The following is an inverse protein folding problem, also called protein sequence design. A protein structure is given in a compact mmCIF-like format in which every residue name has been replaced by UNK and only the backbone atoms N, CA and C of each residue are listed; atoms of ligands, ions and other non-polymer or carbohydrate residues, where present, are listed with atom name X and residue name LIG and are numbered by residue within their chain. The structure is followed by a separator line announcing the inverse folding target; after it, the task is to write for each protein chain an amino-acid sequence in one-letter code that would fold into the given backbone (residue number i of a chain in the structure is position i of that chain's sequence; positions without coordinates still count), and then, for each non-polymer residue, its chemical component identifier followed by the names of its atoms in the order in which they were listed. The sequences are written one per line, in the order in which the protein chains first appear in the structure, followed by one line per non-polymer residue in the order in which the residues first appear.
data_IF_463729420129
#
_entry.id   IF_463729420129
#
_cell.length_a   1.000
_cell.length_b   1.000
_cell.length_c   1.000
_cell.angle_alpha   90.00
_cell.angle_beta   90.00
_cell.angle_gamma   90.00
#
_symmetry.space_group_name_H-M   'P 1'
#
loop_
_entity.id
_entity.type
_entity.pdbx_description
1 polymer ?
#
# COMPACT_ATOMS: atom_id res chain seq x y z
N UNK A 1 22.65 38.21 30.99
CA UNK A 1 22.65 39.57 30.33
C UNK A 1 22.35 38.67 28.62
N UNK A 2 21.21 38.99 27.84
CA UNK A 2 19.94 39.53 27.96
C UNK A 2 19.23 39.01 26.88
N UNK A 3 17.63 38.74 27.20
CA UNK A 3 16.52 38.63 25.76
C UNK A 3 16.35 39.63 25.22
N UNK A 4 16.65 39.78 23.90
CA UNK A 4 16.26 40.57 23.04
C UNK A 4 15.16 40.59 22.41
N UNK A 5 13.90 41.23 22.98
CA UNK A 5 12.89 41.13 22.80
C UNK A 5 12.37 41.99 21.14
N UNK A 6 11.22 41.09 20.84
CA UNK A 6 10.51 41.18 19.59
C UNK A 6 9.75 42.44 19.87
N UNK A 7 10.04 43.26 18.91
CA UNK A 7 8.97 44.46 18.58
C UNK A 7 8.07 43.91 17.50
N UNK A 8 6.96 43.62 17.63
CA UNK A 8 5.81 43.59 16.38
C UNK A 8 6.45 45.32 15.33
N UNK A 9 6.13 45.46 14.39
CA UNK A 9 5.80 46.33 13.54
C UNK A 9 4.47 46.68 12.98
N UNK A 10 3.09 47.10 13.84
CA UNK A 10 2.08 47.84 13.10
C UNK A 10 0.94 47.25 12.20
N UNK A 11 0.03 46.77 12.83
CA UNK A 11 -1.28 46.90 12.77
C UNK A 11 -1.65 46.37 11.34
N UNK A 12 -1.71 45.71 10.53
CA UNK A 12 -2.42 45.37 9.56
C UNK A 12 -3.33 44.34 10.17
N UNK A 13 -4.84 44.78 10.11
CA UNK A 13 -5.70 43.93 10.02
C UNK A 13 -5.76 42.48 9.15
N UNK A 14 -6.41 41.17 9.43
CA UNK A 14 -5.90 40.56 8.59
C UNK A 14 -7.72 40.65 8.01
N UNK A 15 -7.74 40.90 6.42
CA UNK A 15 -9.05 40.92 5.88
C UNK A 15 -10.14 40.27 6.73
N UNK A 16 -11.20 40.08 7.38
CA UNK A 16 -12.33 39.67 7.34
C UNK A 16 -12.98 39.36 6.47
N UNK A 17 -13.53 38.16 6.16
CA UNK A 17 -13.94 37.37 5.61
C UNK A 17 -14.38 38.09 4.17
N UNK A 18 -13.47 36.95 3.02
CA UNK A 18 -14.05 36.58 1.90
C UNK A 18 -15.73 36.75 1.44
N UNK A 19 -16.34 37.16 0.84
CA UNK A 19 -17.72 36.97 0.29
C UNK A 19 -18.16 35.21 0.60
N UNK A 20 -18.50 34.86 1.75
CA UNK A 20 -19.37 33.86 1.79
C UNK A 20 -19.85 33.15 -0.07
N UNK A 21 -19.06 31.85 -0.11
CA UNK A 21 -18.66 31.41 -0.71
C UNK A 21 -19.65 29.99 -0.39
N UNK A 22 -21.50 30.04 -1.43
CA UNK A 22 -21.98 29.43 -0.80
C UNK A 22 -21.69 27.61 -0.47
N UNK A 23 -21.83 27.28 0.71
CA UNK A 23 -20.62 25.92 0.13
C UNK A 23 -21.81 25.13 -0.41
N UNK A 24 -21.33 24.52 -1.59
CA UNK A 24 -21.41 23.87 -2.41
C UNK A 24 -22.24 22.39 -2.14
N UNK A 25 -23.17 22.30 -2.07
CA UNK A 25 -23.83 20.60 -1.13
C UNK A 25 -23.16 19.66 -1.46
N UNK A 26 -22.72 18.31 -0.77
CA UNK A 26 -22.08 17.68 -0.99
C UNK A 26 -22.26 17.09 -2.37
N UNK A 27 -22.89 17.20 -3.12
CA UNK A 27 -23.73 16.57 -4.01
C UNK A 27 -22.20 17.57 -5.60
N UNK A 28 -23.10 18.54 -5.34
CA UNK A 28 -21.54 19.20 -6.05
C UNK A 28 -20.53 19.29 -6.00
N UNK A 29 -20.16 19.35 -4.64
CA UNK A 29 -18.79 19.16 -4.47
C UNK A 29 -17.89 17.55 -4.83
N UNK A 30 -19.06 16.82 -4.95
CA UNK A 30 -18.59 15.38 -5.00
C UNK A 30 -18.08 15.77 -6.45
N UNK A 31 -19.38 15.83 -7.63
CA UNK A 31 -19.22 16.37 -9.03
C UNK A 31 -17.86 16.81 -9.37
N UNK A 32 -17.94 18.02 -8.67
CA UNK A 32 -16.67 19.16 -8.67
C UNK A 32 -14.95 18.12 -8.90
N UNK A 33 -14.89 17.28 -7.92
CA UNK A 33 -13.82 16.91 -7.53
C UNK A 33 -13.47 15.67 -8.62
N UNK A 34 -14.68 14.74 -8.76
CA UNK A 34 -14.59 13.91 -9.75
C UNK A 34 -14.19 14.26 -11.06
N UNK A 35 -14.40 15.68 -11.70
CA UNK A 35 -14.22 16.70 -12.91
C UNK A 35 -12.85 16.29 -12.79
N UNK A 36 -12.15 16.88 -11.75
CA UNK A 36 -10.77 17.22 -11.32
C UNK A 36 -10.31 16.03 -11.35
N UNK A 37 -10.32 14.96 -10.91
CA UNK A 37 -9.57 13.97 -11.22
C UNK A 37 -9.45 13.30 -12.28
N UNK A 38 -10.75 13.34 -12.69
CA UNK A 38 -11.22 13.22 -14.76
C UNK A 38 -9.24 14.13 -15.29
N UNK A 39 -9.65 15.61 -15.13
CA UNK A 39 -8.51 15.98 -15.80
C UNK A 39 -6.95 15.80 -15.19
N UNK A 40 -6.66 15.57 -14.02
CA UNK A 40 -5.41 15.13 -13.74
C UNK A 40 -5.32 14.06 -14.41
N UNK A 41 -5.93 12.68 -14.46
CA UNK A 41 -6.05 11.56 -14.98
C UNK A 41 -5.26 11.67 -16.53
N UNK A 42 -6.17 12.25 -17.08
CA UNK A 42 -5.80 12.64 -18.46
C UNK A 42 -4.75 13.47 -18.74
N UNK A 43 -4.38 14.64 -18.13
CA UNK A 43 -3.16 15.01 -18.17
C UNK A 43 -1.76 14.06 -17.81
N UNK A 44 -2.22 12.78 -16.61
CA UNK A 44 -0.63 12.22 -16.16
C UNK A 44 -0.79 11.25 -17.18
N UNK A 45 -1.71 10.97 -18.08
CA UNK A 45 -1.60 9.86 -19.18
C UNK A 45 -1.05 10.24 -20.51
N UNK A 46 -1.09 12.28 -20.62
CA UNK A 46 -0.93 12.09 -21.84
C UNK A 46 0.95 12.90 -21.20
N UNK A 47 1.23 13.11 -20.50
CA UNK A 47 2.59 14.18 -20.28
C UNK A 47 3.04 12.51 -19.74
N UNK A 48 3.03 11.54 -18.80
CA UNK A 48 3.88 10.96 -17.89
C UNK A 48 3.87 10.00 -18.38
N UNK A 49 3.22 9.05 -19.39
CA UNK A 49 3.02 7.70 -20.14
C UNK A 49 3.90 7.78 -21.30
N UNK A 50 4.89 6.56 -21.45
CA UNK A 50 5.66 6.48 -22.40
C UNK A 50 5.59 5.21 -22.76
N UNK A 51 5.03 5.22 -24.01
CA UNK A 51 4.41 3.37 -24.60
C UNK A 51 5.49 2.49 -25.08
N UNK A 52 6.63 3.39 -25.52
CA UNK A 52 7.96 2.65 -26.16
C UNK A 52 8.74 1.89 -24.46
N UNK A 53 8.25 2.48 -23.40
CA UNK A 53 8.99 1.70 -21.98
C UNK A 53 8.12 1.57 -21.23
N UNK A 54 7.02 1.22 -21.55
CA UNK A 54 5.19 1.12 -21.02
C UNK A 54 5.91 1.49 -19.52
N UNK A 55 5.97 2.68 -19.48
CA UNK A 55 6.21 3.21 -17.61
C UNK A 55 5.69 4.59 -17.97
N UNK A 56 5.42 4.85 -16.31
CA UNK A 56 5.17 6.32 -16.24
C UNK A 56 6.60 6.95 -15.94
N UNK A 57 6.59 8.49 -15.70
CA UNK A 57 8.09 8.96 -15.44
C UNK A 57 7.29 10.52 -15.21
N UNK A 58 8.62 10.95 -14.12
CA UNK A 58 8.08 12.52 -13.92
C UNK A 58 8.53 13.89 -15.57
N UNK A 59 7.98 14.68 -15.57
CA UNK A 59 7.98 15.75 -16.40
C UNK A 59 8.49 16.62 -16.43
N UNK A 60 9.64 17.32 -16.46
CA UNK A 60 9.81 18.92 -16.49
C UNK A 60 9.17 20.09 -16.61
N UNK A 61 9.46 20.82 -16.27
CA UNK A 61 9.22 22.12 -16.51
C UNK A 61 8.65 22.69 -18.22
N UNK A 62 9.36 21.65 -19.18
CA UNK A 62 9.10 21.51 -20.46
C UNK A 62 8.09 20.36 -21.08
N UNK A 63 7.79 20.06 -20.10
CA UNK A 63 7.17 18.54 -20.84
C UNK A 63 7.70 17.18 -21.07
N UNK A 64 9.51 17.29 -20.75
CA UNK A 64 10.18 16.37 -21.02
C UNK A 64 10.15 15.11 -20.19
N UNK A 65 9.57 14.15 -20.48
CA UNK A 65 10.21 12.81 -19.73
C UNK A 65 11.49 12.90 -18.94
N UNK A 66 11.48 12.55 -17.42
CA UNK A 66 12.73 12.25 -16.77
C UNK A 66 13.04 11.14 -16.25
N UNK A 67 13.51 10.26 -17.11
CA UNK A 67 13.92 8.98 -17.72
C UNK A 67 14.86 8.52 -16.36
N UNK A 68 14.10 8.71 -15.13
CA UNK A 68 14.50 7.73 -13.74
C UNK A 68 13.41 7.06 -13.95
N UNK A 69 13.57 5.37 -13.90
CA UNK A 69 12.12 4.48 -13.45
C UNK A 69 12.59 4.16 -11.81
N UNK A 70 11.29 5.47 -11.00
CA UNK A 70 11.36 5.40 -9.99
C UNK A 70 10.22 4.39 -9.47
N UNK A 71 10.19 3.94 -8.02
CA UNK A 71 8.93 3.54 -7.39
C UNK A 71 7.65 4.44 -7.97
N UNK A 72 8.05 6.03 -8.23
CA UNK A 72 6.97 6.71 -7.81
C UNK A 72 5.98 6.38 -9.17
N UNK A 73 6.53 5.55 -10.28
CA UNK A 73 5.88 5.35 -11.48
C UNK A 73 4.41 4.41 -11.31
N UNK A 74 4.47 3.57 -10.56
CA UNK A 74 3.59 2.75 -10.00
C UNK A 74 2.29 3.64 -9.32
N UNK A 75 2.32 4.77 -9.12
CA UNK A 75 1.16 5.42 -8.06
C UNK A 75 0.58 5.13 -9.07
N UNK A 76 0.12 5.39 -10.42
CA UNK A 76 -1.18 5.51 -11.08
C UNK A 76 -2.02 4.29 -11.40
N UNK A 77 -1.33 3.48 -10.81
CA UNK A 77 -2.14 1.87 -10.26
C UNK A 77 -2.94 1.60 -9.28
N UNK A 78 -2.11 2.30 -8.00
CA UNK A 78 -3.20 2.63 -7.02
C UNK A 78 -4.38 3.75 -7.23
N UNK A 79 -3.99 5.00 -7.59
CA UNK A 79 -5.37 5.74 -7.90
C UNK A 79 -6.10 5.44 -8.91
N UNK A 80 -5.98 4.28 -10.02
CA UNK A 80 -6.68 3.86 -10.63
C UNK A 80 -6.57 4.25 -12.20
N UNK A 81 -5.78 5.40 -12.09
CA UNK A 81 -5.17 6.10 -13.44
C UNK A 81 -4.83 5.54 -14.42
N UNK A 82 -4.44 4.39 -14.17
CA UNK A 82 -3.67 3.45 -15.14
C UNK A 82 -4.76 2.08 -15.48
N UNK A 83 -4.97 2.48 -17.00
CA UNK A 83 -5.88 0.94 -17.59
C UNK A 83 -5.27 -0.29 -16.96
N UNK A 84 -6.76 -1.40 -17.50
CA UNK A 84 -5.85 -2.76 -17.49
C UNK A 84 -4.17 -2.99 -18.25
N UNK A 85 -4.26 -2.26 -19.17
CA UNK A 85 -3.06 -2.99 -20.66
C UNK A 85 -1.37 -2.17 -19.92
N UNK A 86 -1.89 -0.91 -19.28
CA UNK A 86 -0.90 -0.55 -18.63
C UNK A 86 -0.43 -0.50 -17.54
N UNK A 87 -1.63 -1.22 -16.54
CA UNK A 87 -1.34 -2.20 -15.45
C UNK A 87 -0.85 -3.67 -15.76
N UNK A 88 -1.11 -4.38 -16.66
CA UNK A 88 -0.51 -5.84 -17.04
C UNK A 88 1.25 -5.00 -17.12
N UNK A 89 1.92 -4.14 -18.20
CA UNK A 89 2.78 -3.55 -18.32
C UNK A 89 3.76 -3.25 -17.34
N UNK A 90 3.43 -2.36 -16.56
CA UNK A 90 3.98 -1.86 -15.14
C UNK A 90 3.96 -3.19 -14.20
N UNK A 91 3.00 -4.33 -14.56
CA UNK A 91 3.62 -5.42 -13.64
C UNK A 91 4.33 -6.19 -14.14
N UNK A 92 4.75 -6.42 -15.13
CA UNK A 92 6.19 -6.68 -15.78
C UNK A 92 7.48 -6.03 -14.97
N UNK A 93 7.40 -4.82 -15.47
CA UNK A 93 8.68 -4.13 -14.57
C UNK A 93 8.68 -4.14 -13.31
N UNK A 94 7.77 -4.36 -12.66
CA UNK A 94 7.83 -4.79 -10.97
C UNK A 94 7.99 -5.90 -10.56
N UNK A 95 8.19 -6.84 -11.42
CA UNK A 95 8.50 -8.39 -11.14
C UNK A 95 9.44 -8.87 -11.94
N UNK A 96 10.24 -7.66 -12.79
CA UNK A 96 11.89 -7.90 -13.37
C UNK A 96 12.52 -8.23 -12.23
N UNK A 97 13.25 -9.02 -12.54
CA UNK A 97 14.59 -9.23 -11.50
C UNK A 97 15.70 -8.15 -11.33
N UNK A 98 16.36 -7.84 -12.65
CA UNK A 98 16.91 -6.30 -13.75
C UNK A 98 16.66 -5.52 -12.61
N UNK A 99 15.03 -5.37 -12.57
CA UNK A 99 14.51 -3.70 -11.94
C UNK A 99 14.51 -3.72 -10.65
N UNK A 100 13.03 -4.14 -10.44
CA UNK A 100 12.33 -3.89 -8.90
C UNK A 100 12.21 -5.21 -8.35
N UNK A 101 12.34 -6.44 -9.13
CA UNK A 101 12.21 -7.16 -8.50
C UNK A 101 13.33 -8.06 -7.72
N UNK A 102 14.26 -7.37 -6.07
CA UNK A 102 15.20 -7.38 -5.78
C UNK A 102 14.91 -8.28 -4.37
N UNK A 103 16.56 -8.27 -3.76
CA UNK A 103 15.90 -9.33 -3.24
C UNK A 103 14.87 -9.01 -1.88
N UNK A 104 14.73 -7.50 -1.28
CA UNK A 104 13.77 -7.21 -0.54
C UNK A 104 13.15 -6.12 -1.95
N UNK A 105 11.82 -6.63 -2.51
CA UNK A 105 11.25 -6.04 -3.62
C UNK A 105 10.71 -4.52 -2.47
N UNK A 106 10.12 -3.75 -3.09
CA UNK A 106 10.58 -2.81 -4.19
C UNK A 106 11.28 -1.39 -4.00
N UNK A 107 12.66 -1.67 -4.88
CA UNK A 107 13.18 -0.25 -4.38
C UNK A 107 12.72 0.85 -4.62
N UNK A 108 13.15 1.80 -4.34
CA UNK A 108 13.08 3.45 -5.23
C UNK A 108 13.15 3.37 -6.30
N UNK A 109 14.49 3.32 -6.61
CA UNK A 109 14.92 3.27 -7.82
C UNK A 109 14.98 1.86 -8.13
N UNK A 110 14.97 1.78 -9.46
CA UNK A 110 15.30 0.23 -10.26
C UNK A 110 16.52 -0.08 -10.34
N UNK A 111 17.00 -1.21 -10.40
CA UNK A 111 18.21 -1.66 -9.97
C UNK A 111 19.27 -1.76 -11.49
N UNK A 112 18.33 -1.26 -12.87
CA UNK A 112 19.19 -0.84 -14.05
C UNK A 112 19.18 0.45 -14.08
N UNK A 113 19.23 1.42 -12.94
CA UNK A 113 19.43 3.08 -13.64
C UNK A 113 20.80 3.05 -12.78
N UNK A 114 21.39 4.28 -13.09
CA UNK A 114 22.53 4.98 -12.89
C UNK A 114 21.93 5.37 -11.69
N UNK A 115 23.12 5.51 -10.23
CA UNK A 115 23.01 5.68 -9.60
C UNK A 115 22.46 4.56 -8.33
N UNK A 116 21.79 3.67 -8.66
CA UNK A 116 21.04 2.77 -8.04
C UNK A 116 22.15 2.31 -6.87
N UNK A 117 22.28 1.78 -5.76
CA UNK A 117 22.87 1.84 -4.54
C UNK A 117 21.87 0.18 -3.78
N UNK A 118 22.78 -0.72 -4.06
CA UNK A 118 22.75 -2.13 -3.74
C UNK A 118 22.39 -2.28 -2.25
N UNK A 119 23.20 -1.36 -1.29
CA UNK A 119 22.84 -0.91 0.06
C UNK A 119 21.37 -0.23 0.29
N UNK A 120 20.93 0.23 -1.04
CA UNK A 120 19.58 1.63 -0.81
C UNK A 120 20.09 2.67 -0.69
N UNK A 121 20.85 2.84 -0.19
CA UNK A 121 21.23 4.37 0.20
C UNK A 121 20.04 5.82 -0.11
N UNK A 122 19.37 5.42 1.13
CA UNK A 122 18.18 6.47 1.31
C UNK A 122 16.99 6.04 -0.67
N UNK A 123 17.15 7.24 -1.27
CA UNK A 123 16.35 7.00 -2.32
C UNK A 123 16.84 6.60 -2.93
N UNK A 124 18.37 5.77 -3.16
CA UNK A 124 18.64 5.10 -4.26
C UNK A 124 18.71 3.81 -4.62
N UNK A 125 17.09 3.27 -4.26
CA UNK A 125 17.11 2.25 -4.26
C UNK A 125 16.80 1.51 -2.82
N UNK A 126 16.51 1.96 -1.70
CA UNK A 126 16.06 1.84 -0.19
C UNK A 126 14.67 1.32 -0.46
N UNK A 127 14.41 0.63 0.01
CA UNK A 127 13.24 -0.15 0.14
C UNK A 127 12.08 0.52 1.08
N UNK A 128 11.13 1.04 1.34
CA UNK A 128 10.49 1.60 1.77
C UNK A 128 8.71 1.39 2.26
N UNK A 129 8.43 0.85 3.04
CA UNK A 129 7.36 0.08 3.69
C UNK A 129 6.21 1.26 2.74
N UNK A 130 6.14 2.71 2.53
CA UNK A 130 4.93 3.40 2.21
C UNK A 130 4.88 3.19 1.02
N UNK A 131 6.18 2.63 0.16
CA UNK A 131 6.06 2.66 -0.98
C UNK A 131 5.51 1.17 -1.76
N UNK A 132 6.09 0.61 -0.63
CA UNK A 132 5.67 -1.36 -1.28
C UNK A 132 4.53 -1.37 -0.74
N UNK A 133 3.61 -0.98 -0.01
CA UNK A 133 2.16 -0.85 0.61
C UNK A 133 1.55 -0.54 -1.11
N UNK A 134 2.04 1.08 -1.33
CA UNK A 134 1.34 1.61 -2.34
C UNK A 134 1.18 0.41 -3.65
N UNK A 135 2.52 -0.03 -4.14
CA UNK A 135 2.63 -0.92 -4.93
C UNK A 135 1.72 -1.96 -4.76
N UNK A 136 1.90 -2.63 -3.54
CA UNK A 136 0.66 -4.30 -3.37
C UNK A 136 -0.51 -3.83 -3.37
N UNK A 137 -0.80 -2.52 -2.78
CA UNK A 137 -2.25 -2.04 -2.71
C UNK A 137 -3.06 -1.56 -4.82
N UNK A 138 -1.71 -1.18 -5.25
CA UNK A 138 -2.05 -1.08 -6.65
C UNK A 138 -2.62 -2.86 -7.16
N UNK A 139 -1.26 -3.54 -7.07
CA UNK A 139 -1.39 -4.63 -7.76
C UNK A 139 -2.87 -5.22 -7.66
N UNK A 140 -3.83 -5.13 -6.54
CA UNK A 140 -4.63 -5.38 -5.98
C UNK A 140 -6.16 -4.75 -6.70
N UNK A 141 -5.90 -3.45 -6.71
CA UNK A 141 -6.64 -2.29 -7.13
C UNK A 141 -6.50 -2.55 -8.85
N UNK A 142 -5.75 -3.16 -9.33
CA UNK A 142 -5.54 -3.88 -10.71
C UNK A 142 -6.23 -5.02 -10.64
N UNK A 143 -6.76 -5.92 -9.92
CA UNK A 143 -6.62 -7.35 -10.23
C UNK A 143 -6.07 -8.27 -9.92
N UNK A 144 -4.97 -8.21 -9.42
CA UNK A 144 -3.57 -8.49 -9.36
C UNK A 144 -3.21 -9.35 -8.28
N UNK A 145 -4.64 -9.78 -7.53
CA UNK A 145 -4.44 -10.46 -6.07
C UNK A 145 -3.08 -11.66 -5.66
N UNK A 146 -2.86 -12.28 -6.72
CA UNK A 146 -1.91 -13.21 -6.47
C UNK A 146 -0.71 -12.85 -6.53
N UNK A 147 -0.19 -11.39 -7.48
CA UNK A 147 1.03 -11.00 -7.33
C UNK A 147 1.43 -9.89 -6.04
N UNK A 148 -0.09 -9.42 -5.81
CA UNK A 148 -0.31 -9.13 -4.46
C UNK A 148 0.58 -9.56 -3.23
N UNK A 149 -0.23 -10.96 -3.16
CA UNK A 149 0.07 -11.93 -2.41
C UNK A 149 1.32 -12.24 -2.26
N UNK A 150 2.59 -12.61 -3.19
CA UNK A 150 3.44 -13.03 -3.61
C UNK A 150 4.34 -11.74 -3.12
N UNK A 151 4.26 -10.61 -3.61
CA UNK A 151 4.99 -9.20 -3.58
C UNK A 151 5.02 -9.50 -2.06
N UNK A 152 4.16 -9.14 -0.89
CA UNK A 152 3.79 -9.23 0.23
C UNK A 152 4.71 -10.49 0.83
N UNK A 153 4.39 -11.83 1.08
CA UNK A 153 5.68 -12.92 1.21
C UNK A 153 6.68 -12.31 1.36
N UNK A 154 7.10 -12.03 0.38
CA UNK A 154 8.54 -11.76 -0.01
C UNK A 154 9.15 -10.39 0.59
N UNK A 155 8.21 -9.59 0.32
CA UNK A 155 8.20 -7.80 1.44
C UNK A 155 8.72 -8.76 3.10
N UNK A 156 7.91 -8.99 3.73
CA UNK A 156 7.44 -9.03 4.77
C UNK A 156 8.80 -10.78 5.55
N UNK A 157 8.85 -11.40 4.72
CA UNK A 157 9.67 -12.73 4.97
C UNK A 157 11.27 -11.50 5.09
N UNK A 158 11.65 -10.35 3.93
CA UNK A 158 12.58 -9.96 4.33
C UNK A 158 12.91 -8.92 5.71
N UNK A 159 11.81 -7.85 5.30
CA UNK A 159 11.35 -7.50 6.72
C UNK A 159 11.91 -8.62 8.07
N UNK A 160 11.11 -9.52 7.86
CA UNK A 160 11.54 -10.50 9.11
C UNK A 160 12.74 -10.83 9.56
N UNK A 161 13.56 -11.33 8.73
CA UNK A 161 14.96 -11.87 8.33
C UNK A 161 15.78 -10.89 9.23
N UNK A 162 15.04 -9.56 8.47
CA UNK A 162 16.43 -7.81 9.50
C UNK A 162 15.92 -8.06 10.99
N UNK A 163 14.45 -8.29 11.11
CA UNK A 163 14.49 -8.19 12.58
C UNK A 163 14.63 -9.18 13.39
N UNK A 164 14.78 -10.54 12.88
CA UNK A 164 15.52 -11.57 13.75
C UNK A 164 16.85 -11.72 14.34
N UNK A 165 17.62 -10.38 13.27
CA UNK A 165 19.39 -10.35 13.46
C UNK A 165 19.43 -9.30 14.32
N UNK A 166 18.68 -8.08 14.09
CA UNK A 166 18.98 -6.86 14.58
C UNK A 166 17.63 -6.82 15.84
N UNK A 167 17.15 -7.55 15.62
CA UNK A 167 15.75 -6.99 16.68
C UNK A 167 15.06 -5.87 16.80
N UNK A 168 15.18 -5.16 15.98
CA UNK A 168 14.53 -3.82 16.10
C UNK A 168 13.58 -4.04 14.61
N UNK A 169 13.12 -2.73 14.07
CA UNK A 169 12.48 -2.32 13.06
C UNK A 169 13.34 -0.74 12.58
N UNK A 170 13.47 -1.02 11.09
CA UNK A 170 14.14 0.35 10.41
C UNK A 170 12.93 1.00 9.67
N UNK A 171 13.87 2.29 9.38
CA UNK A 171 13.42 3.32 8.00
C UNK A 171 13.07 2.55 6.96
N UNK A 172 13.98 2.35 6.45
CA UNK A 172 14.56 1.52 5.02
C UNK A 172 15.28 0.43 5.08
N UNK A 173 15.09 -0.32 3.91
CA UNK A 173 15.89 -1.90 3.76
C UNK A 173 16.68 -1.67 2.59
N UNK A 174 17.70 -2.32 2.50
CA UNK A 174 18.64 -2.71 1.68
C UNK A 174 17.68 -3.69 0.55
N UNK A 175 18.26 -3.14 -0.81
CA UNK A 175 17.08 -4.51 -1.61
C UNK A 175 18.15 -5.17 -2.14
N UNK A 176 19.47 -5.47 -1.79
CA UNK A 176 20.08 -6.39 -2.41
C UNK A 176 20.77 -7.24 -1.14
N UNK A 177 20.33 -6.80 -0.16
CA UNK A 177 21.02 -7.94 1.34
C UNK A 177 19.78 -7.47 2.36
N UNK A 178 19.89 -8.83 2.80
CA UNK A 178 18.70 -8.74 3.87
C UNK A 178 19.27 -7.73 5.54
N UNK A 179 19.33 -6.42 5.45
CA UNK A 179 20.02 -5.74 6.15
C UNK A 179 18.85 -4.00 6.58
N UNK A 180 19.29 -3.03 6.71
CA UNK A 180 18.73 -1.99 7.19
C UNK A 180 19.06 -1.44 5.68
N UNK A 181 18.80 -0.01 4.82
CA UNK A 181 19.61 0.44 4.02
C UNK A 181 20.75 0.96 4.80
N UNK A 182 21.38 1.83 4.01
CA UNK A 182 22.22 3.22 4.27
C UNK A 182 21.80 4.60 4.32
N UNK A 183 22.27 5.70 4.90
CA UNK A 183 21.20 6.96 5.16
C UNK A 183 21.69 7.82 3.77
N UNK A 184 21.29 8.93 4.06
CA UNK A 184 21.27 9.58 2.69
C UNK A 184 23.04 10.02 3.14
N UNK A 185 23.40 10.27 1.80
CA UNK A 185 25.01 10.38 1.71
C UNK A 185 26.21 9.85 2.94
N UNK A 186 25.71 8.76 3.60
CA UNK A 186 26.87 8.35 4.23
C UNK A 186 26.91 6.81 4.29
N UNK A 187 27.45 5.70 4.36
CA UNK A 187 27.26 3.90 4.69
C UNK A 187 26.77 3.77 5.61
N UNK A 188 26.55 4.67 6.92
CA UNK A 188 25.20 4.40 7.95
C UNK A 188 24.06 3.84 7.98
N UNK A 189 23.89 3.15 8.72
CA UNK A 189 22.40 2.72 9.04
C UNK A 189 21.20 4.09 9.12
N UNK A 190 19.96 3.65 8.69
CA UNK A 190 19.50 4.63 8.56
C UNK A 190 18.41 4.64 9.86
N UNK A 191 17.34 5.24 10.03
CA UNK A 191 16.72 5.06 11.74
C UNK A 191 16.57 3.59 12.65
N UNK A 192 16.73 3.45 13.46
CA UNK A 192 16.38 2.54 14.11
C UNK A 192 15.30 2.61 14.77
N UNK A 193 15.08 1.60 15.62
CA UNK A 193 13.47 1.45 16.51
C UNK A 193 12.55 2.08 15.00
N UNK A 194 12.09 2.02 14.10
CA UNK A 194 11.53 3.32 13.57
C UNK A 194 9.92 2.28 13.02
N UNK A 195 9.01 1.97 14.01
CA UNK A 195 7.61 1.59 13.61
C UNK A 195 6.92 2.01 12.71
N UNK A 196 6.47 3.46 13.02
CA UNK A 196 6.39 4.87 12.13
C UNK A 196 5.43 3.74 10.90
N UNK A 197 6.33 4.33 9.40
CA UNK A 197 5.80 3.48 8.32
C UNK A 197 5.51 2.02 8.50
N UNK A 198 6.84 1.76 8.92
CA UNK A 198 7.39 -0.01 8.39
C UNK A 198 6.22 -0.89 9.14
N UNK A 199 5.06 -0.12 10.22
CA UNK A 199 4.34 -0.90 10.73
C UNK A 199 3.49 -1.53 9.54
N UNK A 200 3.45 -0.48 8.50
CA UNK A 200 2.52 -1.19 7.27
C UNK A 200 2.59 -2.80 6.50
N UNK A 201 4.03 -3.04 6.63
CA UNK A 201 4.39 -4.20 6.50
C UNK A 201 3.85 -5.56 7.28
N UNK A 202 4.47 -5.74 9.21
CA UNK A 202 4.11 -6.35 10.12
C UNK A 202 2.36 -6.66 10.48
N UNK A 203 1.81 -5.47 10.14
CA UNK A 203 0.18 -5.11 10.43
C UNK A 203 -0.70 -5.20 9.62
N UNK A 204 -0.42 -4.10 8.77
CA UNK A 204 -1.48 -3.60 7.56
C UNK A 204 -1.13 -4.92 6.36
N UNK A 205 -0.34 -5.24 6.10
CA UNK A 205 0.08 -6.23 4.66
C UNK A 205 -0.22 -7.23 5.19
N UNK A 206 0.05 -7.97 6.81
CA UNK A 206 0.04 -9.13 7.04
C UNK A 206 -1.46 -9.85 7.13
N UNK A 207 -2.64 -8.46 7.64
CA UNK A 207 -3.73 -9.48 8.24
C UNK A 207 -4.43 -8.83 6.37
N UNK A 208 -4.19 -8.24 5.52
CA UNK A 208 -4.85 -7.72 4.45
C UNK A 208 -3.94 -8.97 3.23
N UNK A 209 -3.16 -9.07 3.51
CA UNK A 209 -2.21 -9.77 2.29
C UNK A 209 -1.72 -11.33 2.63
N UNK A 210 -1.64 -11.21 4.08
CA UNK A 210 -0.71 -12.90 4.17
C UNK A 210 -2.11 -13.46 4.93
N UNK A 211 -2.64 -13.06 5.74
CA UNK A 211 -4.04 -13.69 6.36
C UNK A 211 -5.47 -13.39 5.38
N UNK A 212 -5.20 -12.67 4.89
CA UNK A 212 -5.97 -12.32 3.50
C UNK A 212 -7.27 -11.67 3.33
N UNK A 213 -7.42 -11.17 4.54
CA UNK A 213 -8.46 -9.85 5.40
C UNK A 213 -8.56 -9.01 5.15
N UNK A 214 -9.54 -8.26 3.67
CA UNK A 214 -10.03 -6.77 3.90
C UNK A 214 -11.20 -6.53 4.05
N UNK A 215 -11.21 -5.12 4.60
CA UNK A 215 -12.51 -4.89 5.46
C UNK A 215 -13.45 -3.68 5.09
N UNK A 216 -14.39 -3.33 4.16
CA UNK A 216 -14.91 -1.93 3.38
C UNK A 216 -16.26 -1.81 4.72
N UNK A 217 -15.37 -1.14 5.76
CA UNK A 217 -16.04 -0.61 7.07
C UNK A 217 -17.77 -0.13 6.59
N UNK A 218 -17.68 0.97 5.61
CA UNK A 218 -19.13 1.81 4.87
C UNK A 218 -20.01 0.97 4.19
N UNK A 219 -19.44 -0.32 3.60
CA UNK A 219 -20.13 -1.17 3.02
C UNK A 219 -20.72 -2.39 3.24
N UNK A 220 -20.12 -2.39 4.72
CA UNK A 220 -20.47 -3.18 5.44
C UNK A 220 -19.99 -4.81 5.10
N UNK A 221 -18.70 -4.60 4.80
CA UNK A 221 -18.19 -6.30 3.83
C UNK A 221 -17.21 -6.66 4.05
N UNK A 222 -16.71 -8.01 4.39
CA UNK A 222 -15.43 -8.51 4.64
C UNK A 222 -15.38 -9.19 3.54
N UNK A 223 -14.31 -9.24 2.92
CA UNK A 223 -13.86 -9.82 1.68
C UNK A 223 -12.24 -10.80 2.55
N UNK A 224 -12.47 -12.24 2.50
CA UNK A 224 -11.53 -13.04 3.48
C UNK A 224 -10.89 -14.04 1.72
N UNK A 225 -9.82 -13.75 1.79
CA UNK A 225 -9.03 -15.13 0.80
C UNK A 225 -7.97 -15.77 1.33
N UNK A 226 -8.23 -16.71 2.42
CA UNK A 226 -7.59 -17.18 3.33
C UNK A 226 -6.22 -18.33 2.04
N UNK A 227 -4.82 -18.34 2.32
CA UNK A 227 -4.31 -18.70 1.39
C UNK A 227 -3.15 -20.37 2.44
N UNK A 228 -3.55 -20.05 4.02
CA UNK A 228 -2.65 -20.53 4.49
C UNK A 228 -3.23 -22.24 4.36
N UNK A 229 -2.57 -23.44 4.53
CA UNK A 229 -2.73 -24.98 4.35
C UNK A 229 -3.08 -25.14 5.92
N UNK A 230 -2.99 -24.54 6.77
CA UNK A 230 -2.93 -24.83 8.32
C UNK A 230 -4.23 -23.85 9.42
N UNK A 231 -4.86 -23.93 10.31
CA UNK A 231 -5.29 -23.50 10.75
C UNK A 231 -4.92 -21.67 10.75
N UNK A 232 -5.81 -21.10 10.33
CA UNK A 232 -5.31 -19.18 10.36
C UNK A 232 -6.40 -18.57 10.16
N UNK A 233 -6.36 -17.45 10.78
CA UNK A 233 -7.01 -16.54 10.79
C UNK A 233 -6.98 -15.25 11.94
N UNK A 234 -7.88 -14.45 11.95
CA UNK A 234 -7.42 -13.44 13.33
C UNK A 234 -8.31 -13.28 14.39
N UNK A 235 -8.42 -12.88 15.48
CA UNK A 235 -9.45 -12.71 16.32
C UNK A 235 -9.47 -10.91 16.88
N UNK A 236 -10.50 -10.99 17.42
CA UNK A 236 -10.97 -9.20 17.74
C UNK A 236 -10.30 -8.26 16.79
N UNK A 237 -10.60 -8.53 15.39
CA UNK A 237 -10.09 -7.32 14.74
C UNK A 237 -11.27 -6.06 14.77
N UNK A 238 -11.06 -5.08 15.36
CA UNK A 238 -11.94 -3.96 15.51
C UNK A 238 -12.52 -3.57 13.60
N UNK A 239 -13.83 -3.03 13.79
CA UNK A 239 -14.80 -2.67 13.17
C UNK A 239 -15.33 -1.47 13.73
N UNK A 240 -14.53 -0.02 13.38
CA UNK A 240 -14.80 0.97 13.91
C UNK A 240 -15.37 0.54 16.19
N UNK A 241 -16.63 0.67 16.27
CA UNK A 241 -16.96 0.46 17.73
C UNK A 241 -17.06 -1.16 17.81
N UNK A 242 -17.01 -2.03 16.54
CA UNK A 242 -17.74 -3.45 16.96
C UNK A 242 -16.21 -4.33 16.66
N UNK A 243 -16.03 -5.36 17.06
CA UNK A 243 -15.32 -6.43 16.77
C UNK A 243 -15.76 -8.22 15.84
N UNK A 244 -14.79 -8.47 14.98
CA UNK A 244 -14.44 -9.72 15.15
C UNK A 244 -13.46 -10.68 15.11
N UNK A 245 -14.21 -12.10 15.02
CA UNK A 245 -12.65 -12.90 14.89
C UNK A 245 -13.15 -14.33 14.01
N UNK A 246 -12.48 -14.04 13.10
CA UNK A 246 -12.46 -15.19 12.17
C UNK A 246 -11.61 -16.06 12.03
N UNK A 247 -11.83 -17.52 11.84
CA UNK A 247 -10.76 -18.91 11.98
C UNK A 247 -11.29 -19.85 11.14
N UNK A 248 -10.53 -20.04 10.24
CA UNK A 248 -10.39 -20.99 9.16
C UNK A 248 -9.68 -22.04 9.60
N UNK A 249 -10.14 -23.32 9.41
CA UNK A 249 -9.46 -24.48 9.43
C UNK A 249 -9.70 -25.90 8.06
N UNK A 250 -8.63 -25.26 7.27
CA UNK A 250 -8.86 -25.67 5.71
C UNK A 250 -8.80 -27.38 6.14
N UNK A 251 -8.90 -28.01 6.65
CA UNK A 251 -8.01 -29.68 7.16
C UNK A 251 -9.67 -30.18 6.86
N UNK A 252 -10.73 -29.38 7.64
CA UNK A 252 -12.09 -29.83 8.13
C UNK A 252 -12.73 -29.02 7.47
N UNK A 253 -12.56 -27.92 6.75
CA UNK A 253 -13.46 -26.88 6.04
C UNK A 253 -14.34 -26.28 7.05
N UNK A 254 -13.73 -26.38 8.14
CA UNK A 254 -14.43 -25.48 9.39
C UNK A 254 -14.17 -23.45 9.51
N UNK A 255 -15.37 -23.64 9.37
CA UNK A 255 -15.21 -21.49 9.37
C UNK A 255 -15.80 -21.23 11.02
N UNK A 256 -14.78 -20.69 12.23
CA UNK A 256 -15.51 -19.84 13.23
C UNK A 256 -15.49 -18.41 13.23
N UNK A 257 -16.98 -18.21 13.58
CA UNK A 257 -16.53 -16.72 13.65
C UNK A 257 -17.34 -16.06 15.15
N UNK A 258 -16.67 -15.07 15.59
CA UNK A 258 -16.88 -14.68 16.73
C UNK A 258 -17.21 -13.27 16.69
N UNK A 259 -18.05 -12.20 16.65
CA UNK A 259 -18.81 -11.39 16.10
C UNK A 259 -19.73 -10.61 16.98
N UNK A 260 -19.67 -9.43 17.18
CA UNK A 260 -20.78 -7.82 17.84
C UNK A 260 -21.28 -7.30 16.48
N UNK A 261 -20.65 -7.59 15.44
CA UNK A 261 -20.79 -6.76 13.71
C UNK A 261 -22.24 -7.18 12.96
N UNK A 262 -22.52 -7.60 14.04
CA UNK A 262 -24.18 -8.12 13.06
C UNK A 262 -24.32 -7.06 12.14
N UNK A 263 -25.24 -7.84 11.07
CA UNK A 263 -24.97 -6.99 9.94
C UNK A 263 -24.18 -6.36 8.87
N UNK A 264 -22.84 -7.35 9.18
CA UNK A 264 -21.79 -7.57 7.99
C UNK A 264 -22.09 -8.54 6.86
N UNK A 265 -21.43 -8.57 6.12
CA UNK A 265 -21.51 -9.61 5.02
C UNK A 265 -20.13 -10.62 4.90
N UNK A 266 -19.62 -11.83 5.07
CA UNK A 266 -18.46 -11.87 4.74
C UNK A 266 -18.47 -12.61 3.51
N UNK A 267 -17.49 -12.55 2.69
CA UNK A 267 -17.07 -12.98 1.34
C UNK A 267 -15.75 -13.96 1.27
N UNK A 268 -15.98 -15.10 1.43
CA UNK A 268 -14.97 -15.82 1.64
C UNK A 268 -14.52 -16.88 0.09
N UNK A 269 -13.45 -16.18 -0.12
CA UNK A 269 -12.80 -17.15 -1.67
C UNK A 269 -12.02 -18.19 -0.86
N UNK A 270 -11.40 -19.51 -1.38
CA UNK A 270 -11.16 -20.62 -1.13
C UNK A 270 -10.28 -20.55 -2.04
N UNK A 271 -9.21 -21.53 -1.61
CA UNK A 271 -7.84 -21.58 -2.57
C UNK A 271 -8.41 -22.68 -3.76
N UNK A 272 -9.10 -23.42 -3.53
CA UNK A 272 -10.16 -24.38 -4.68
C UNK A 272 -10.67 -23.78 -5.62
N UNK A 273 -10.79 -21.98 -5.62
CA UNK A 273 -12.13 -21.80 -6.49
C UNK A 273 -13.75 -21.28 -5.86
N UNK A 274 -13.39 -21.78 -4.90
CA UNK A 274 -14.91 -21.72 -3.90
C UNK A 274 -15.31 -20.81 -3.31
N UNK A 275 -16.21 -19.91 -3.49
CA UNK A 275 -16.89 -18.93 -3.11
C UNK A 275 -18.20 -18.80 -2.51
N UNK A 276 -18.20 -18.17 -1.01
CA UNK A 276 -19.41 -18.16 0.27
C UNK A 276 -19.39 -17.01 0.20
N UNK A 277 -20.83 -16.62 0.54
CA UNK A 277 -21.27 -15.17 1.09
C UNK A 277 -22.12 -15.68 2.08
N UNK A 278 -21.63 -15.34 3.65
CA UNK A 278 -22.53 -15.30 4.61
C UNK A 278 -22.82 -14.38 5.52
N UNK A 279 -23.83 -14.15 6.25
CA UNK A 279 -24.11 -13.26 6.82
C UNK A 279 -23.52 -13.10 8.13
N UNK A 280 -22.77 -12.20 8.69
CA UNK A 280 -21.69 -12.19 10.18
C UNK A 280 -22.88 -12.54 11.18
N UNK A 281 -22.74 -13.94 11.59
CA UNK A 281 -23.01 -13.83 12.79
C UNK A 281 -22.39 -15.03 13.48
N UNK A 282 -21.97 -14.99 15.19
CA UNK A 282 -21.57 -15.93 15.62
C UNK A 282 -21.80 -17.46 15.45
N UNK A 283 -20.76 -18.05 15.04
CA UNK A 283 -20.80 -19.93 14.85
C UNK A 283 -20.03 -20.47 14.27
N UNK A 284 -19.84 -21.93 14.30
CA UNK A 284 -19.56 -22.53 13.71
C UNK A 284 -19.89 -23.10 12.06
N UNK A 285 -19.33 -23.02 11.18
CA UNK A 285 -20.08 -23.43 9.64
C UNK A 285 -19.45 -24.65 9.10
N UNK A 286 -19.55 -25.51 8.66
CA UNK A 286 -19.37 -26.52 7.74
C UNK A 286 -19.31 -26.09 6.34
N UNK A 287 -17.72 -25.89 5.85
CA UNK A 287 -18.86 -25.09 4.26
C UNK A 287 -18.61 -26.26 3.21
N UNK A 288 -18.35 -27.17 3.71
CA UNK A 288 -18.97 -28.12 2.70
C UNK A 288 -20.54 -28.46 2.67
N UNK A 289 -21.19 -28.48 3.91
CA UNK A 289 -22.79 -28.40 3.44
C UNK A 289 -23.17 -27.30 3.45
N UNK A 290 -22.71 -25.86 2.31
CA UNK A 290 -22.99 -24.44 2.93
C UNK A 290 -22.71 -24.81 0.89
#
# INVERSE_FOLDING_TARGET
MGLGGYVEPNGAQLPQHGPDIPAAGPAKKAADQRRRADTIAAEVNLWMWDERDQLYYDVNDKGSLIRWKTIASFWPMLSGISGPEQNEMMARHLFDTASFWRKTPFPSLAADMPYYHPMGRYWQGGVWAPCNYMVIKGLENAGFDSLAHVASLKYLHSIYQVYASSRTLWECYAPDSLSPAYGEYTDQWVHRDFAGWTALAPISLFIENIIGINVRVPEKKICWSPRSTKRAGIKNLALGNKRVSLIYHPETDLLEIDTDAQGYELYLSKRNGAKHKLALLSGRYDLRTL
#
